data_IF_018863540841
#
_entry.id   IF_018863540841
#
_cell.length_a   1.000
_cell.length_b   1.000
_cell.length_c   1.000
_cell.angle_alpha   90.00
_cell.angle_beta   90.00
_cell.angle_gamma   90.00
#
_symmetry.space_group_name_H-M   'P 1'
#
loop_
_entity.id
_entity.type
_entity.pdbx_description
1 polymer ?
#
# COMPACT_ATOMS: atom_id res chain seq x y z
N UNK A 1 12.55 24.98 2.42
CA UNK A 1 13.18 24.62 2.40
C UNK A 1 13.62 25.50 0.20
N UNK A 2 12.68 25.24 -0.41
CA UNK A 2 13.43 26.33 -2.00
C UNK A 2 13.98 27.57 -1.60
N UNK A 3 13.06 28.40 -1.27
CA UNK A 3 13.44 29.40 -0.77
C UNK A 3 15.10 30.07 -0.16
N UNK A 4 14.94 28.85 0.69
CA UNK A 4 16.49 28.66 1.39
C UNK A 4 17.70 28.59 0.32
N UNK A 5 17.18 28.08 -0.97
CA UNK A 5 17.99 27.64 -1.71
C UNK A 5 18.05 28.86 -2.95
N UNK A 6 17.35 29.68 -2.80
CA UNK A 6 17.11 30.90 -3.54
C UNK A 6 15.96 30.75 -5.28
N UNK A 7 15.25 29.82 -4.60
CA UNK A 7 14.56 29.08 -5.83
C UNK A 7 12.74 29.53 -5.15
N UNK A 8 11.81 29.29 -6.29
CA UNK A 8 10.45 29.72 -5.84
C UNK A 8 9.32 28.76 -6.52
N UNK A 9 8.54 28.25 -5.81
CA UNK A 9 7.65 27.07 -6.17
C UNK A 9 6.80 27.90 -7.40
N UNK A 10 6.89 27.75 -8.56
CA UNK A 10 5.89 28.33 -9.65
C UNK A 10 4.75 27.49 -10.33
N UNK A 11 4.91 26.19 -9.58
CA UNK A 11 3.44 25.58 -10.38
C UNK A 11 3.58 24.32 -9.51
N UNK A 12 1.96 23.68 -9.24
CA UNK A 12 2.26 22.20 -9.19
C UNK A 12 1.48 21.17 -9.89
N UNK A 13 1.31 20.39 -9.84
CA UNK A 13 0.51 19.40 -10.59
C UNK A 13 0.14 17.75 -9.62
N UNK A 14 -1.02 17.67 -9.41
CA UNK A 14 -1.28 16.25 -8.74
C UNK A 14 -1.38 15.01 -9.52
N UNK A 15 -0.70 13.78 -9.19
CA UNK A 15 -0.78 12.88 -10.42
C UNK A 15 -1.02 11.34 -9.08
N UNK A 16 -2.12 10.61 -9.50
CA UNK A 16 -2.59 9.43 -9.34
C UNK A 16 -1.71 8.26 -8.88
N UNK A 17 -0.47 8.11 -9.60
CA UNK A 17 0.63 7.62 -9.03
C UNK A 17 1.16 7.59 -7.85
N UNK A 18 1.55 6.06 -7.43
CA UNK A 18 2.00 5.88 -5.91
C UNK A 18 1.22 5.72 -4.75
N UNK A 19 0.05 6.20 -4.87
CA UNK A 19 -1.36 6.30 -3.76
C UNK A 19 -1.51 7.77 -4.03
N UNK A 20 -0.92 8.91 -4.51
CA UNK A 20 -1.37 10.07 -4.46
C UNK A 20 0.34 10.93 -4.98
N UNK A 21 0.87 11.76 -5.64
CA UNK A 21 2.13 12.15 -5.97
C UNK A 21 1.46 13.70 -6.12
N UNK A 22 2.44 14.85 -5.59
CA UNK A 22 3.01 15.96 -6.45
C UNK A 22 4.27 16.19 -7.23
N UNK A 23 3.61 16.82 -8.10
CA UNK A 23 5.04 17.21 -8.85
C UNK A 23 5.10 18.72 -8.83
N UNK A 24 5.95 19.32 -8.79
CA UNK A 24 6.71 20.66 -8.33
C UNK A 24 7.39 21.23 -9.17
N UNK A 25 7.17 22.51 -9.86
CA UNK A 25 7.43 23.14 -10.12
C UNK A 25 8.36 24.14 -9.69
N UNK A 26 10.15 23.96 -9.90
CA UNK A 26 10.89 25.26 -9.24
C UNK A 26 11.39 26.31 -10.76
N UNK A 27 11.89 27.29 -9.86
CA UNK A 27 12.41 28.38 -10.88
C UNK A 27 13.49 29.27 -9.97
N UNK A 28 14.49 29.73 -10.34
CA UNK A 28 15.12 30.56 -9.87
C UNK A 28 14.39 31.92 -9.35
N UNK A 29 14.80 32.78 -8.30
CA UNK A 29 14.14 33.82 -7.64
C UNK A 29 13.42 34.64 -8.35
N UNK A 30 14.94 35.08 -9.28
CA UNK A 30 14.63 36.00 -9.84
C UNK A 30 14.39 35.57 -11.80
N UNK A 31 13.86 34.59 -11.79
CA UNK A 31 13.01 34.38 -13.20
C UNK A 31 12.08 35.18 -13.30
N UNK A 32 11.46 35.78 -14.46
CA UNK A 32 10.09 36.43 -14.87
C UNK A 32 8.91 35.32 -15.22
N UNK A 33 9.24 34.17 -14.37
CA UNK A 33 8.17 33.04 -14.25
C UNK A 33 7.42 33.73 -12.80
N UNK A 34 6.02 33.74 -13.26
CA UNK A 34 5.01 34.02 -11.83
C UNK A 34 4.60 32.48 -11.16
N UNK A 35 4.04 32.81 -9.74
CA UNK A 35 3.47 31.60 -9.06
C UNK A 35 2.26 31.44 -9.85
N UNK A 36 2.47 30.09 -10.10
CA UNK A 36 0.33 29.89 -10.57
C UNK A 36 -0.64 30.09 -9.83
N UNK A 37 -1.73 29.73 -9.71
CA UNK A 37 -2.87 29.94 -8.99
C UNK A 37 -3.29 28.70 -8.59
N UNK A 38 -2.55 27.57 -9.03
CA UNK A 38 -2.66 25.97 -8.17
C UNK A 38 -1.82 25.73 -7.15
N UNK A 39 -0.21 26.41 -7.25
CA UNK A 39 0.18 26.58 -5.73
C UNK A 39 -0.92 27.00 -4.20
N UNK A 40 -1.32 28.38 -4.89
CA UNK A 40 -2.26 29.11 -3.36
C UNK A 40 -3.12 28.45 -3.14
N UNK A 41 -3.64 27.79 -4.42
CA UNK A 41 -4.95 26.32 -4.29
C UNK A 41 -4.64 25.66 -3.36
N UNK A 42 -3.67 25.28 -3.64
CA UNK A 42 -2.92 23.93 -2.63
C UNK A 42 -2.45 23.98 -1.14
N UNK A 43 -1.97 25.11 -1.21
CA UNK A 43 -1.77 25.32 0.03
C UNK A 43 -2.44 25.88 0.78
N UNK A 44 -3.74 26.44 0.20
CA UNK A 44 -5.08 26.75 0.85
C UNK A 44 -5.94 25.32 1.17
N UNK A 45 -5.45 24.60 0.98
CA UNK A 45 -5.82 22.86 1.25
C UNK A 45 -5.27 22.63 2.01
N UNK A 46 -3.84 22.60 2.01
CA UNK A 46 -3.24 22.11 3.01
C UNK A 46 -3.28 22.25 4.29
N UNK A 47 -3.19 23.67 4.65
CA UNK A 47 -3.42 25.04 5.77
C UNK A 47 -5.39 23.89 6.44
N UNK A 48 -6.45 24.21 5.73
CA UNK A 48 -7.86 23.85 5.67
C UNK A 48 -7.63 22.18 5.95
N UNK A 49 -7.32 21.35 5.98
CA UNK A 49 -6.88 19.93 6.20
C UNK A 49 -6.11 19.96 7.48
N UNK A 50 -5.34 21.12 7.79
CA UNK A 50 -4.34 21.41 9.19
C UNK A 50 -3.03 20.75 8.85
N UNK A 51 -2.37 20.63 7.84
CA UNK A 51 -1.25 19.78 7.46
C UNK A 51 0.18 20.46 8.47
N UNK A 52 -0.34 21.49 8.95
CA UNK A 52 0.40 22.58 9.98
C UNK A 52 0.23 22.02 11.22
N UNK A 53 -0.61 21.50 11.48
CA UNK A 53 -1.36 21.42 12.80
C UNK A 53 -0.79 19.82 13.33
N UNK A 54 0.06 20.08 14.64
CA UNK A 54 0.59 18.39 15.42
C UNK A 54 -0.74 17.22 15.90
N UNK A 55 -1.88 18.35 15.68
CA UNK A 55 -2.64 17.18 15.90
C UNK A 55 -3.73 16.00 15.06
N UNK A 56 -3.30 16.64 13.97
CA UNK A 56 -3.40 15.83 12.25
C UNK A 56 -3.02 15.05 12.99
N UNK A 57 -1.44 14.61 12.73
CA UNK A 57 -0.26 14.12 12.79
C UNK A 57 -0.60 12.76 14.41
N UNK A 58 -0.72 13.42 14.97
CA UNK A 58 -1.35 12.55 16.15
C UNK A 58 -2.47 11.78 16.03
N UNK A 59 -3.72 12.17 15.36
CA UNK A 59 -4.96 11.21 14.92
C UNK A 59 -4.51 10.70 13.80
N UNK A 60 -3.48 10.61 12.88
CA UNK A 60 -3.13 9.94 11.89
C UNK A 60 -1.87 8.62 12.42
N UNK A 61 -1.44 8.53 13.79
CA UNK A 61 -0.99 8.00 14.45
C UNK A 61 -1.46 6.99 14.90
N UNK A 62 -3.08 7.40 15.62
CA UNK A 62 -3.73 6.81 16.14
C UNK A 62 -4.58 6.24 15.52
N UNK A 63 -4.83 6.33 14.00
CA UNK A 63 -5.29 5.72 12.56
C UNK A 63 -4.06 4.46 12.21
N UNK A 64 -3.39 4.89 12.49
CA UNK A 64 -1.98 3.61 11.84
C UNK A 64 -2.26 2.85 12.92
N UNK A 65 -2.35 3.10 14.62
CA UNK A 65 -2.48 2.20 15.36
C UNK A 65 -3.86 1.08 15.07
N UNK A 66 -4.74 1.61 14.91
CA UNK A 66 -6.15 1.35 14.94
C UNK A 66 -6.22 0.28 13.78
N UNK A 67 -5.29 0.44 12.24
CA UNK A 67 -5.32 -0.15 11.46
C UNK A 67 -4.56 -1.41 11.49
N UNK A 68 -3.52 -1.28 12.41
CA UNK A 68 -2.99 -2.33 12.62
C UNK A 68 -3.49 -3.45 13.61
N UNK A 69 -4.03 -2.71 14.57
CA UNK A 69 -4.91 -3.69 15.03
C UNK A 69 -5.85 -4.78 14.39
N UNK A 70 -6.71 -3.89 13.96
CA UNK A 70 -7.51 -4.51 13.11
C UNK A 70 -7.15 -5.12 11.84
N UNK A 71 -5.95 -5.02 11.29
CA UNK A 71 -5.32 -6.01 10.28
C UNK A 71 -4.55 -7.66 11.27
N UNK A 72 -4.24 -7.26 12.72
CA UNK A 72 -3.77 -8.48 13.43
C UNK A 72 -4.32 -9.31 13.73
N UNK A 73 -6.22 -8.69 14.37
CA UNK A 73 -7.34 -9.13 14.61
C UNK A 73 -7.93 -10.12 13.59
N UNK A 74 -7.52 -9.36 12.32
CA UNK A 74 -8.61 -10.31 11.26
C UNK A 74 -7.80 -11.75 11.29
N UNK A 75 -6.24 -11.58 10.85
CA UNK A 75 -5.33 -12.36 10.57
C UNK A 75 -5.12 -13.31 11.65
N UNK A 76 -5.25 -13.16 13.07
CA UNK A 76 -5.41 -14.25 14.21
C UNK A 76 -6.79 -14.85 14.17
N UNK A 77 -7.68 -14.16 13.75
CA UNK A 77 -9.19 -14.89 13.79
C UNK A 77 -9.34 -16.20 12.49
N UNK A 78 -8.78 -16.08 11.74
CA UNK A 78 -8.40 -16.31 10.38
C UNK A 78 -7.46 -17.95 10.63
N UNK A 79 -6.33 -17.74 11.04
CA UNK A 79 -5.24 -18.62 11.70
C UNK A 79 -6.46 -19.40 12.58
N UNK A 80 -7.05 -19.01 13.63
CA UNK A 80 -7.81 -19.74 14.65
C UNK A 80 -8.66 -20.96 13.71
N UNK A 81 -9.11 -19.97 12.99
CA UNK A 81 -10.22 -20.55 11.78
C UNK A 81 -9.54 -21.92 11.28
N UNK A 82 -8.27 -21.83 11.03
CA UNK A 82 -7.43 -23.02 10.19
C UNK A 82 -7.47 -22.53 9.12
N UNK A 83 -7.52 -21.65 8.80
CA UNK A 83 -7.34 -20.65 7.22
C UNK A 83 -5.78 -20.32 6.90
N UNK A 84 -5.61 -20.87 5.32
CA UNK A 84 -4.23 -20.31 4.79
C UNK A 84 -4.36 -18.94 4.41
N UNK A 85 -3.15 -18.94 4.65
CA UNK A 85 -2.74 -16.90 4.32
C UNK A 85 -1.28 -16.81 3.72
N UNK A 86 -1.18 -16.53 2.42
CA UNK A 86 -0.34 -15.90 1.98
C UNK A 86 0.39 -14.93 1.58
N UNK A 87 1.22 -13.83 1.27
CA UNK A 87 1.13 -12.82 0.65
C UNK A 87 1.28 -13.07 -0.53
N UNK A 88 0.95 -11.45 -1.17
CA UNK A 88 1.19 -11.22 -2.66
C UNK A 88 2.04 -9.98 -2.66
N UNK A 89 2.98 -10.44 -3.66
CA UNK A 89 4.19 -8.89 -3.92
C UNK A 89 4.88 -8.77 -2.39
N UNK A 90 6.16 -8.22 -2.45
CA UNK A 90 7.45 -7.92 -1.95
C UNK A 90 8.25 -7.00 -2.06
N UNK A 91 6.84 -5.61 -2.31
CA UNK A 91 7.54 -4.50 -2.03
C UNK A 91 8.05 -3.61 -0.74
N UNK A 92 9.16 -2.87 -0.82
CA UNK A 92 9.69 -1.57 0.28
C UNK A 92 8.35 -1.53 1.38
N UNK A 93 7.20 -0.97 1.08
CA UNK A 93 6.54 -0.69 1.57
C UNK A 93 5.57 -1.81 2.52
N UNK A 94 5.52 -2.90 1.73
CA UNK A 94 5.03 -4.16 2.25
C UNK A 94 5.65 -4.58 3.32
N UNK A 95 7.23 -4.53 3.37
CA UNK A 95 8.37 -4.65 4.47
C UNK A 95 7.77 -4.15 5.77
N UNK A 96 7.93 -2.36 5.17
CA UNK A 96 7.27 -1.72 6.62
C UNK A 96 6.16 -1.94 7.77
N UNK A 97 5.23 -2.61 6.49
CA UNK A 97 4.00 -3.21 7.00
C UNK A 97 3.97 -4.54 7.73
N UNK A 98 4.72 -5.31 7.50
CA UNK A 98 4.93 -6.41 7.95
C UNK A 98 6.08 -6.23 9.07
N UNK A 99 6.98 -5.87 9.34
CA UNK A 99 7.82 -5.44 10.87
C UNK A 99 6.64 -4.82 11.41
N UNK A 100 6.19 -3.51 11.56
CA UNK A 100 5.32 -3.20 11.89
C UNK A 100 4.52 -3.56 13.04
N UNK A 101 3.66 -4.61 11.96
CA UNK A 101 2.64 -5.33 12.65
C UNK A 101 2.88 -6.38 13.35
N UNK A 102 4.47 -6.89 13.09
CA UNK A 102 5.22 -8.57 13.74
C UNK A 102 4.41 -9.14 12.65
N UNK A 103 4.04 -9.17 11.63
CA UNK A 103 3.35 -10.15 10.92
C UNK A 103 4.46 -11.41 9.87
N UNK A 104 4.97 -12.18 10.40
CA UNK A 104 5.31 -13.22 9.98
C UNK A 104 4.99 -14.45 9.44
N UNK A 105 5.85 -16.05 9.69
CA UNK A 105 5.77 -17.04 9.00
C UNK A 105 4.75 -18.02 9.46
N UNK A 106 4.23 -17.49 10.76
CA UNK A 106 3.48 -17.81 11.97
C UNK A 106 2.09 -17.57 10.82
N UNK A 107 1.91 -16.17 10.66
CA UNK A 107 0.89 -15.53 10.14
C UNK A 107 0.92 -16.14 8.39
N UNK A 108 2.19 -15.45 7.58
CA UNK A 108 2.14 -16.00 5.82
C UNK A 108 3.07 -17.02 6.06
N UNK A 109 2.67 -18.15 5.12
CA UNK A 109 3.58 -19.49 4.92
C UNK A 109 4.85 -18.94 3.86
N UNK A 110 4.81 -18.02 2.94
CA UNK A 110 5.52 -17.87 2.30
C UNK A 110 4.23 -15.46 1.44
N UNK A 111 5.39 -15.24 0.76
CA UNK A 111 4.68 -14.58 -0.01
C UNK A 111 5.15 -14.85 -1.60
N UNK A 112 4.26 -14.24 -2.56
CA UNK A 112 5.05 -14.09 -4.16
C UNK A 112 5.21 -13.16 -4.51
N UNK A 113 6.37 -13.26 -5.72
CA UNK A 113 6.35 -11.80 -6.24
C UNK A 113 6.81 -12.18 -7.80
N UNK A 114 5.95 -11.45 -8.87
CA UNK A 114 6.46 -11.75 -10.13
C UNK A 114 8.03 -11.08 -10.73
N UNK A 115 8.89 -10.53 -9.67
CA UNK A 115 10.20 -10.22 -9.72
C UNK A 115 11.17 -11.63 -9.20
N UNK A 116 11.44 -12.01 -10.88
CA UNK A 116 12.49 -13.35 -10.29
C UNK A 116 13.27 -13.02 -9.22
N UNK A 117 14.07 -12.09 -8.97
CA UNK A 117 15.46 -11.56 -8.63
C UNK A 117 15.26 -12.11 -7.19
N UNK A 118 13.81 -11.72 -6.82
CA UNK A 118 13.52 -12.38 -5.07
C UNK A 118 13.57 -13.66 -5.17
N UNK A 119 12.77 -14.37 -6.12
CA UNK A 119 12.64 -16.08 -5.73
C UNK A 119 13.68 -16.41 -4.74
N UNK A 120 13.07 -17.68 -3.85
CA UNK A 120 14.09 -17.93 -3.27
C UNK A 120 14.86 -16.96 -2.07
N UNK A 121 14.87 -15.48 -1.90
CA UNK A 121 14.83 -14.71 -0.68
C UNK A 121 14.10 -14.94 0.04
N UNK A 122 14.25 -13.74 1.40
CA UNK A 122 12.83 -13.58 2.26
C UNK A 122 12.82 -12.43 2.33
N UNK A 123 11.65 -11.94 2.44
CA UNK A 123 11.35 -10.42 3.51
C UNK A 123 12.23 -10.10 4.75
N UNK A 124 12.92 -8.63 4.42
CA UNK A 124 13.58 -8.33 5.70
C UNK A 124 13.30 -8.16 7.11
N UNK A 125 13.64 -9.03 7.72
CA UNK A 125 13.11 -8.24 9.14
C UNK A 125 12.34 -9.78 9.30
N UNK A 126 11.12 -9.76 9.18
CA UNK A 126 10.09 -10.97 9.41
C UNK A 126 10.09 -12.43 8.20
N UNK A 127 11.48 -12.33 7.72
CA UNK A 127 11.70 -13.60 7.27
C UNK A 127 10.85 -14.43 6.53
N UNK A 128 9.53 -13.97 5.39
CA UNK A 128 8.70 -14.53 5.05
C UNK A 128 9.56 -15.32 4.08
N UNK A 129 9.32 -16.26 3.40
CA UNK A 129 10.12 -16.61 2.07
C UNK A 129 9.51 -16.11 0.61
N UNK A 130 9.91 -15.67 -0.10
CA UNK A 130 9.56 -15.36 -1.33
C UNK A 130 9.79 -16.51 -2.91
N UNK A 131 8.48 -17.10 -3.37
CA UNK A 131 8.35 -17.57 -3.93
C UNK A 131 8.00 -16.86 -5.48
N UNK A 132 7.59 -17.65 -6.91
CA UNK A 132 7.35 -17.71 -8.05
C UNK A 132 5.47 -17.73 -7.55
N UNK A 133 4.54 -17.03 -8.29
CA UNK A 133 2.99 -16.34 -8.40
C UNK A 133 2.49 -17.99 -8.42
N UNK A 134 3.02 -18.85 -9.16
CA UNK A 134 2.40 -20.14 -9.19
C UNK A 134 2.50 -20.74 -8.09
N UNK A 135 3.65 -20.71 -7.17
CA UNK A 135 2.86 -21.19 -5.57
C UNK A 135 1.62 -21.41 -5.51
N UNK A 136 0.56 -20.03 -5.51
CA UNK A 136 -0.61 -20.03 -5.09
C UNK A 136 -1.33 -21.38 -4.98
N UNK A 137 -1.11 -21.55 -6.99
CA UNK A 137 -1.92 -22.53 -7.20
C UNK A 137 -2.12 -23.55 -6.67
N UNK A 138 -0.91 -24.10 -6.10
CA UNK A 138 -0.21 -25.39 -5.41
C UNK A 138 -0.76 -25.19 -4.19
N UNK A 139 -0.70 -24.08 -3.38
CA UNK A 139 -0.56 -23.93 -2.01
C UNK A 139 -2.63 -23.78 -1.57
N UNK A 140 -3.83 -23.31 -2.78
CA UNK A 140 -4.75 -22.67 -2.42
C UNK A 140 -4.92 -22.15 -1.45
N UNK A 141 -4.66 -20.88 -1.20
CA UNK A 141 -4.47 -20.27 0.19
C UNK A 141 -6.25 -20.00 0.41
N UNK A 142 -6.98 -20.25 1.07
CA UNK A 142 -8.13 -19.63 1.69
C UNK A 142 -8.26 -17.75 1.74
N UNK A 143 -6.87 -16.81 1.99
CA UNK A 143 -6.45 -15.26 2.00
C UNK A 143 -5.49 -14.81 1.19
N UNK A 144 -5.39 -14.10 0.34
CA UNK A 144 -4.15 -13.35 0.12
C UNK A 144 -4.23 -11.95 0.74
N UNK A 145 -3.07 -11.82 0.86
CA UNK A 145 -2.55 -10.63 1.43
C UNK A 145 -1.79 -9.61 0.07
N UNK A 146 -2.76 -8.47 -0.21
CA UNK A 146 -1.99 -8.02 -0.99
C UNK A 146 -0.98 -6.90 -0.38
N UNK A 147 0.66 -7.01 -0.78
CA UNK A 147 1.49 -5.83 0.16
C UNK A 147 1.61 -4.84 -0.78
N UNK A 148 1.96 -5.00 -2.31
CA UNK A 148 1.14 -3.80 -3.04
C UNK A 148 0.24 -3.06 -3.65
N UNK A 149 -0.54 -2.77 -2.42
CA UNK A 149 -1.99 -2.31 -2.59
C UNK A 149 -2.56 -1.57 -3.41
N UNK A 150 -1.38 -0.58 -3.85
CA UNK A 150 -1.67 0.10 -4.95
C UNK A 150 -1.90 -0.01 -6.41
N UNK A 151 -1.45 -1.56 -6.13
CA UNK A 151 -1.76 -2.13 -7.61
C UNK A 151 -2.96 -3.30 -7.74
N UNK A 152 -3.53 -3.28 -6.75
CA UNK A 152 -4.55 -4.31 -5.79
C UNK A 152 -5.85 -4.58 -7.15
N UNK A 153 -6.23 -3.78 -7.67
CA UNK A 153 -7.19 -3.84 -8.81
C UNK A 153 -6.43 -4.57 -9.76
N UNK A 154 -4.87 -4.48 -10.28
CA UNK A 154 -4.68 -5.05 -11.61
C UNK A 154 -4.07 -6.36 -10.95
N UNK A 155 -3.83 -6.52 -9.83
CA UNK A 155 -3.27 -8.10 -9.27
C UNK A 155 -5.18 -9.28 -8.86
N UNK A 156 -6.14 -8.16 -8.78
CA UNK A 156 -7.24 -8.78 -8.78
C UNK A 156 -7.61 -9.72 -9.73
N UNK A 157 -7.24 -8.67 -10.98
CA UNK A 157 -7.91 -8.95 -12.52
C UNK A 157 -6.75 -10.09 -12.39
N UNK A 158 -5.54 -9.95 -12.38
CA UNK A 158 -4.80 -11.11 -12.82
C UNK A 158 -4.73 -12.27 -12.25
N UNK A 159 -5.71 -12.47 -11.22
CA UNK A 159 -5.39 -13.50 -10.18
C UNK A 159 -7.11 -13.58 -9.95
N UNK A 160 -7.72 -13.62 -11.24
CA UNK A 160 -9.08 -14.39 -11.06
C UNK A 160 -9.28 -15.73 -11.13
N UNK A 161 -8.45 -16.26 -11.26
CA UNK A 161 -8.77 -17.82 -11.41
C UNK A 161 -8.73 -18.47 -9.94
N UNK A 162 -8.39 -17.56 -8.72
CA UNK A 162 -8.39 -18.03 -7.63
C UNK A 162 -9.29 -18.20 -6.98
N UNK A 163 -10.66 -17.62 -7.89
CA UNK A 163 -12.64 -17.83 -7.50
C UNK A 163 -12.15 -19.48 -7.45
N UNK A 164 -11.73 -20.16 -8.32
CA UNK A 164 -11.72 -21.74 -8.49
C UNK A 164 -12.05 -22.22 -7.37
N UNK A 165 -10.99 -21.99 -6.18
CA UNK A 165 -10.91 -22.51 -4.84
C UNK A 165 -11.60 -21.80 -3.67
N UNK A 166 -12.03 -20.39 -4.08
CA UNK A 166 -12.47 -19.68 -3.46
C UNK A 166 -11.71 -18.73 -2.39
N UNK A 167 -10.68 -18.35 -2.71
CA UNK A 167 -10.02 -17.48 -2.03
C UNK A 167 -10.55 -15.92 -2.17
N UNK A 168 -9.96 -15.49 -1.70
CA UNK A 168 -10.09 -13.71 -1.08
C UNK A 168 -8.94 -12.86 -0.63
N UNK A 169 -8.83 -11.98 -1.47
CA UNK A 169 -8.17 -10.78 -1.28
C UNK A 169 -7.89 -9.63 -0.16
N UNK A 170 -6.77 -9.91 0.58
CA UNK A 170 -7.40 -8.96 1.94
C UNK A 170 -5.95 -7.59 1.47
N UNK A 171 -7.04 -6.44 1.45
CA UNK A 171 -6.19 -5.38 1.42
C UNK A 171 -6.02 -4.68 2.82
N UNK A 172 -4.74 -4.26 3.02
CA UNK A 172 -4.35 -4.30 4.60
C UNK A 172 -4.82 -2.98 4.85
N UNK A 173 -4.35 -1.81 4.15
CA UNK A 173 -5.29 -0.01 4.42
C UNK A 173 -5.75 0.43 3.27
N UNK A 174 -6.55 1.69 3.68
CA UNK A 174 -6.35 2.33 4.99
C UNK A 174 -6.93 1.46 5.93
N UNK A 175 -8.25 0.67 5.46
CA UNK A 175 -9.13 0.06 6.07
C UNK A 175 -8.78 -1.40 5.69
N UNK A 176 -8.53 -2.29 6.47
CA UNK A 176 -8.87 -3.83 6.36
C UNK A 176 -10.04 -3.87 5.49
N UNK A 177 -9.79 -4.40 4.23
CA UNK A 177 -11.10 -4.91 3.26
C UNK A 177 -11.11 -6.26 2.60
N UNK A 178 -11.67 -7.03 2.70
CA UNK A 178 -12.04 -8.35 2.26
C UNK A 178 -12.56 -8.24 1.11
N UNK A 179 -12.07 -8.56 -0.24
CA UNK A 179 -12.57 -8.19 -1.69
C UNK A 179 -12.43 -9.92 -1.95
N UNK A 180 -13.80 -10.33 -2.32
CA UNK A 180 -14.26 -11.59 -2.91
C UNK A 180 -13.86 -11.53 -4.58
N UNK A 181 -13.35 -12.28 -5.25
CA UNK A 181 -12.43 -11.56 -6.64
C UNK A 181 -14.21 -12.21 -7.47
N UNK A 182 -15.38 -13.45 -7.31
CA UNK A 182 -15.83 -13.38 -7.27
C UNK A 182 -17.27 -12.75 -7.76
N UNK A 183 -17.12 -11.45 -6.94
CA UNK A 183 -18.11 -10.19 -6.76
C UNK A 183 -17.52 -9.23 -7.23
N UNK A 184 -16.13 -9.56 -8.02
CA UNK A 184 -16.04 -8.05 -8.78
C UNK A 184 -16.11 -8.10 -10.30
N UNK A 185 -16.90 -7.79 -10.85
CA UNK A 185 -17.63 -7.74 -12.37
C UNK A 185 -16.52 -7.05 -13.29
N UNK A 186 -16.69 -7.46 -14.27
CA UNK A 186 -15.85 -7.00 -15.35
C UNK A 186 -16.20 -5.84 -15.53
N UNK A 187 -16.53 -4.36 -15.34
CA UNK A 187 -16.36 -3.07 -15.80
C UNK A 187 -15.82 -2.22 -14.81
N UNK A 188 -15.30 -1.65 -15.83
CA UNK A 188 -13.88 -0.56 -16.00
C UNK A 188 -13.42 -0.18 -17.19
#
# INVERSE_FOLDING_TARGET
MAQHHHLKVIDVEELPTHGGSLRVYLAHHGSKRKVGPRVASLLKREESFGLNEISTYEQFAEKTRRTKRDLLSFLIAAKNAGKRICGYGAPGKGNTLLNYCGIGTDFLGFTVDRNPYKHGRFTPGMHIPIYDVSAIDNYRPDYILILPWNFKDEIIRQMQHVVEWGAKFIIPIPHVTLIDPALVTEER
#
